data_IF_492986598296
#
_entry.id   IF_492986598296
#
_cell.length_a   1.000
_cell.length_b   1.000
_cell.length_c   1.000
_cell.angle_alpha   90.00
_cell.angle_beta   90.00
_cell.angle_gamma   90.00
#
_symmetry.space_group_name_H-M   'P 1'
#
loop_
_entity.id
_entity.type
_entity.pdbx_description
1 polymer ?
#
# COMPACT_ATOMS: atom_id res chain seq x y z
N UNK A 1 -56.42 -36.64 -9.01
CA UNK A 1 -56.12 -34.71 -8.27
C UNK A 1 -54.49 -35.18 -7.80
N UNK A 2 -54.31 -34.22 -7.65
CA UNK A 2 -53.14 -33.65 -6.72
C UNK A 2 -51.82 -34.56 -7.36
N UNK A 3 -50.96 -33.78 -8.14
CA UNK A 3 -49.80 -34.95 -8.10
C UNK A 3 -48.24 -34.02 -8.88
N UNK A 4 -48.36 -32.69 -9.21
CA UNK A 4 -47.80 -31.46 -9.87
C UNK A 4 -47.29 -30.49 -9.57
N UNK A 5 -46.54 -30.34 -7.96
CA UNK A 5 -46.16 -28.53 -7.75
C UNK A 5 -44.93 -28.39 -6.68
N UNK A 6 -43.65 -29.45 -7.36
CA UNK A 6 -42.20 -29.01 -6.63
C UNK A 6 -41.29 -28.82 -6.66
N UNK A 7 -41.03 -28.63 -8.24
CA UNK A 7 -39.62 -28.78 -8.79
C UNK A 7 -39.15 -26.96 -9.20
N UNK A 8 -39.61 -26.18 -8.34
CA UNK A 8 -39.23 -24.98 -9.22
C UNK A 8 -38.66 -24.09 -8.33
N UNK A 9 -37.52 -24.37 -7.60
CA UNK A 9 -36.94 -24.11 -6.30
C UNK A 9 -35.33 -23.42 -6.56
N UNK A 10 -34.67 -25.03 -7.32
CA UNK A 10 -33.79 -24.84 -7.17
C UNK A 10 -32.23 -24.41 -8.38
N UNK A 11 -33.15 -23.64 -9.25
CA UNK A 11 -32.83 -22.48 -10.12
C UNK A 11 -31.80 -21.26 -9.02
N UNK A 12 -32.64 -20.46 -8.04
CA UNK A 12 -32.10 -19.85 -7.54
C UNK A 12 -30.81 -19.24 -6.48
N UNK A 13 -31.32 -20.65 -5.47
CA UNK A 13 -29.95 -20.82 -4.92
C UNK A 13 -29.32 -20.59 -5.67
N UNK A 14 -28.37 -21.27 -6.35
CA UNK A 14 -27.00 -20.91 -7.00
C UNK A 14 -26.65 -20.01 -7.73
N UNK A 15 -27.30 -18.89 -7.66
CA UNK A 15 -27.16 -17.18 -8.10
C UNK A 15 -26.58 -16.82 -7.17
N UNK A 16 -26.85 -17.24 -6.17
CA UNK A 16 -27.04 -16.27 -4.74
C UNK A 16 -25.38 -16.58 -3.84
N UNK A 17 -24.98 -18.15 -4.19
CA UNK A 17 -23.36 -18.61 -3.67
C UNK A 17 -22.57 -18.10 -4.67
N UNK A 18 -22.77 -18.19 -5.97
CA UNK A 18 -21.65 -17.90 -6.78
C UNK A 18 -21.39 -15.75 -6.73
N UNK A 19 -22.24 -15.49 -6.47
CA UNK A 19 -22.27 -13.98 -6.12
C UNK A 19 -21.43 -13.64 -4.78
N UNK A 20 -21.84 -14.52 -3.65
CA UNK A 20 -21.05 -14.73 -2.70
C UNK A 20 -19.56 -14.63 -2.70
N UNK A 21 -19.42 -16.15 -3.62
CA UNK A 21 -18.25 -16.73 -3.76
C UNK A 21 -17.43 -15.55 -5.28
N UNK A 22 -17.90 -14.76 -6.01
CA UNK A 22 -17.33 -13.72 -6.43
C UNK A 22 -16.86 -12.41 -5.53
N UNK A 23 -17.81 -12.13 -4.52
CA UNK A 23 -17.07 -11.07 -3.78
C UNK A 23 -16.46 -11.45 -2.71
N UNK A 24 -15.77 -12.24 -2.36
CA UNK A 24 -14.85 -13.53 -1.32
C UNK A 24 -13.43 -13.54 -2.31
N UNK A 25 -13.65 -13.53 -3.43
CA UNK A 25 -12.84 -13.64 -4.72
C UNK A 25 -11.79 -12.51 -4.70
N UNK A 26 -12.76 -11.34 -4.97
CA UNK A 26 -12.42 -9.76 -5.28
C UNK A 26 -11.69 -9.07 -3.98
N UNK A 27 -12.37 -9.28 -2.46
CA UNK A 27 -11.85 -9.01 -1.56
C UNK A 27 -10.66 -9.75 -1.36
N UNK A 28 -10.56 -11.40 -1.14
CA UNK A 28 -9.16 -11.39 -1.72
C UNK A 28 -8.12 -10.69 -2.38
N UNK A 29 -7.87 -11.01 -3.62
CA UNK A 29 -7.76 -10.06 -4.41
C UNK A 29 -7.09 -8.89 -4.14
N UNK A 30 -7.98 -7.91 -3.83
CA UNK A 30 -8.02 -7.18 -3.32
C UNK A 30 -6.99 -6.79 -2.10
N UNK A 31 -6.75 -7.90 -0.95
CA UNK A 31 -6.49 -7.28 -0.28
C UNK A 31 -4.66 -7.99 -0.05
N UNK A 32 -4.81 -8.88 -1.18
CA UNK A 32 -3.03 -9.32 -1.94
C UNK A 32 -2.81 -8.60 -2.44
N UNK A 33 -3.47 -7.60 -3.33
CA UNK A 33 -2.85 -6.61 -3.94
C UNK A 33 -2.81 -5.45 -3.56
N UNK A 34 -3.23 -4.99 -1.88
CA UNK A 34 -3.18 -3.92 -1.21
C UNK A 34 -1.58 -4.40 -0.50
N UNK A 35 -1.27 -6.04 -0.27
CA UNK A 35 -0.35 -6.29 0.47
C UNK A 35 0.66 -6.42 -0.23
N UNK A 36 0.91 -6.45 -0.96
CA UNK A 36 1.74 -5.94 -2.25
C UNK A 36 2.65 -5.04 -2.68
N UNK A 37 1.57 -4.12 -2.61
CA UNK A 37 1.78 -2.15 -2.68
C UNK A 37 2.35 -2.20 -1.21
N UNK A 38 1.58 -2.28 -0.31
CA UNK A 38 1.69 -2.09 1.29
C UNK A 38 3.42 -2.39 1.86
N UNK A 39 3.80 -3.66 1.61
CA UNK A 39 4.85 -4.34 2.04
C UNK A 39 6.00 -3.27 1.90
N UNK A 40 6.40 -3.06 0.35
CA UNK A 40 7.75 -1.91 0.44
C UNK A 40 7.43 -0.47 0.78
N UNK A 41 6.51 0.16 1.07
CA UNK A 41 5.85 1.39 1.82
C UNK A 41 6.36 0.78 3.40
N UNK A 42 5.77 0.00 4.15
CA UNK A 42 6.36 -0.73 5.26
C UNK A 42 7.67 -0.47 5.63
N UNK A 43 8.40 -1.65 4.50
CA UNK A 43 9.79 -1.60 4.49
C UNK A 43 10.56 -0.59 4.55
N UNK A 44 10.46 0.46 3.17
CA UNK A 44 10.93 1.63 3.58
C UNK A 44 10.79 2.49 4.52
N UNK A 45 9.41 2.44 5.22
CA UNK A 45 9.17 3.71 6.56
C UNK A 45 10.17 2.92 7.42
N UNK A 46 10.09 1.44 7.36
CA UNK A 46 10.92 0.66 8.69
C UNK A 46 12.42 1.45 8.81
N UNK A 47 13.09 0.94 7.21
CA UNK A 47 14.37 1.74 6.85
C UNK A 47 14.80 3.00 7.10
N UNK A 48 13.59 4.24 6.94
CA UNK A 48 14.21 5.07 7.33
C UNK A 48 14.03 5.78 8.43
N UNK A 49 13.82 4.79 9.50
CA UNK A 49 13.69 5.31 11.11
C UNK A 49 14.94 4.41 12.10
N UNK A 50 15.76 3.35 11.15
CA UNK A 50 16.50 2.67 11.26
C UNK A 50 18.19 3.20 11.50
N UNK A 51 18.73 2.98 12.84
CA UNK A 51 20.17 3.25 12.88
C UNK A 51 21.20 2.47 11.66
N UNK A 52 22.30 3.27 10.92
CA UNK A 52 22.88 2.78 9.93
C UNK A 52 23.61 1.01 10.24
N UNK A 53 23.58 0.55 11.72
CA UNK A 53 24.12 -0.76 11.92
C UNK A 53 22.63 -1.82 11.42
N UNK A 54 21.42 -1.14 11.48
CA UNK A 54 20.20 -2.10 11.59
C UNK A 54 20.36 -2.18 9.81
N UNK A 55 20.26 -1.47 9.20
CA UNK A 55 20.23 -1.62 7.83
C UNK A 55 20.82 -2.84 6.94
N UNK A 56 22.21 -2.80 7.66
CA UNK A 56 22.79 -3.88 6.67
C UNK A 56 22.77 -5.36 7.71
N UNK A 57 22.09 -5.79 8.53
CA UNK A 57 22.22 -6.44 9.60
C UNK A 57 21.46 -7.65 9.07
N UNK A 58 22.24 -9.22 9.37
CA UNK A 58 20.87 -10.43 8.85
C UNK A 58 20.89 -11.25 9.93
N UNK A 59 19.62 -11.31 10.42
CA UNK A 59 18.45 -11.08 9.33
C UNK A 59 17.73 -10.13 9.62
N UNK A 60 17.06 -9.23 8.92
CA UNK A 60 16.41 -7.78 8.24
C UNK A 60 16.16 -7.67 9.83
N UNK A 61 15.76 -6.68 10.11
CA UNK A 61 15.22 -6.08 11.50
C UNK A 61 14.09 -5.22 11.03
N UNK A 62 12.92 -5.64 11.63
CA UNK A 62 11.43 -5.22 10.87
C UNK A 62 11.22 -4.48 11.35
N UNK A 63 11.51 -3.82 12.87
CA UNK A 63 10.66 -2.76 13.37
C UNK A 63 11.67 -2.02 14.34
N UNK A 64 12.64 -0.73 13.94
CA UNK A 64 13.53 -0.29 14.30
C UNK A 64 13.28 -0.39 15.88
N UNK A 65 14.63 -0.57 16.29
CA UNK A 65 14.96 -0.56 18.06
C UNK A 65 16.49 -0.11 18.05
N UNK A 66 16.99 1.38 18.19
CA UNK A 66 15.72 2.37 18.37
C UNK A 66 15.45 2.73 17.04
N UNK A 67 14.44 3.29 17.84
CA UNK A 67 13.74 4.16 16.60
C UNK A 67 14.79 5.69 16.19
N UNK A 68 14.74 5.93 15.10
CA UNK A 68 16.39 6.99 15.20
C UNK A 68 15.37 8.47 14.16
N UNK A 69 14.66 8.99 14.93
CA UNK A 69 14.01 10.19 13.93
C UNK A 69 14.91 11.01 13.59
N UNK A 70 16.30 11.28 13.98
CA UNK A 70 17.17 12.48 13.57
C UNK A 70 17.36 12.12 12.36
N UNK A 71 17.32 10.96 11.61
CA UNK A 71 17.29 10.31 10.32
C UNK A 71 16.59 11.47 9.02
N UNK A 72 15.37 12.06 9.51
CA UNK A 72 14.49 13.24 8.90
C UNK A 72 14.99 14.36 8.87
N UNK A 73 15.53 14.87 10.15
CA UNK A 73 16.28 16.45 10.32
C UNK A 73 17.75 16.36 9.80
N UNK A 74 18.21 15.13 9.77
CA UNK A 74 19.41 15.13 8.98
C UNK A 74 19.09 15.12 7.03
N UNK A 75 18.39 14.24 6.67
CA UNK A 75 17.85 14.67 5.56
C UNK A 75 17.41 15.80 4.90
N UNK A 76 16.97 16.74 5.90
CA UNK A 76 16.55 17.90 5.40
C UNK A 76 17.48 19.01 5.84
N UNK A 77 18.57 18.74 6.21
CA UNK A 77 19.50 19.44 6.84
C UNK A 77 21.15 19.10 6.19
N UNK A 78 21.49 17.80 5.52
CA UNK A 78 22.37 17.40 5.42
C UNK A 78 23.10 17.92 3.95
N UNK A 79 22.20 18.81 3.08
CA UNK A 79 22.80 19.39 2.06
C UNK A 79 23.31 21.23 2.24
N UNK A 80 24.15 21.63 2.28
CA UNK A 80 24.25 23.43 2.02
C UNK A 80 22.86 23.78 1.36
N UNK A 81 22.55 23.53 0.37
CA UNK A 81 21.09 24.17 0.30
C UNK A 81 20.02 23.67 0.84
N UNK A 82 19.07 24.90 1.36
CA UNK A 82 17.57 24.51 2.00
C UNK A 82 17.11 23.52 1.19
N UNK A 83 16.74 22.45 2.07
CA UNK A 83 15.52 21.46 1.41
C UNK A 83 13.88 22.06 0.59
N UNK A 84 14.10 22.84 1.35
CA UNK A 84 12.57 23.46 0.67
C UNK A 84 13.32 24.23 -1.03
N UNK A 85 13.99 24.23 -1.45
CA UNK A 85 14.79 24.83 -2.60
C UNK A 85 14.59 23.62 -3.73
N UNK A 86 15.08 22.70 -3.30
CA UNK A 86 14.00 21.37 -4.22
C UNK A 86 13.02 21.30 -4.44
N UNK A 87 12.09 21.14 -3.03
CA UNK A 87 10.31 21.00 -3.38
C UNK A 87 10.20 22.40 -4.51
N UNK A 88 10.15 23.37 -4.09
CA UNK A 88 9.89 24.11 -4.88
C UNK A 88 10.40 24.21 -6.02
N UNK A 89 11.48 24.33 -6.48
CA UNK A 89 11.59 24.01 -8.49
C UNK A 89 11.21 22.51 -8.60
N UNK A 90 10.79 21.49 -7.86
CA UNK A 90 10.06 20.38 -8.42
C UNK A 90 8.64 20.72 -8.73
N UNK A 91 8.18 21.53 -7.78
CA UNK A 91 6.77 21.83 -7.95
C UNK A 91 6.35 22.85 -8.82
N UNK A 92 7.39 23.68 -9.34
CA UNK A 92 7.32 24.89 -9.63
C UNK A 92 7.36 24.36 -11.70
N UNK A 93 8.10 23.22 -11.59
CA UNK A 93 8.56 22.33 -12.93
C UNK A 93 7.11 21.35 -13.25
N UNK A 94 6.66 20.44 -12.21
CA UNK A 94 5.50 20.13 -12.14
C UNK A 94 4.05 20.71 -12.47
N UNK A 95 4.25 21.80 -12.17
CA UNK A 95 3.30 22.86 -12.42
C UNK A 95 2.90 23.34 -13.70
N UNK A 96 4.36 24.00 -13.89
CA UNK A 96 4.45 24.22 -15.35
C UNK A 96 4.14 23.20 -16.61
N UNK A 97 4.34 22.11 -16.09
CA UNK A 97 4.21 21.21 -17.22
C UNK A 97 2.84 20.81 -17.22
N UNK A 98 1.78 20.85 -16.02
CA UNK A 98 0.56 20.48 -16.27
C UNK A 98 -0.36 21.35 -17.08
N UNK A 99 0.28 22.88 -16.50
CA UNK A 99 -0.53 24.13 -17.15
C UNK A 99 -0.41 24.07 -18.52
N UNK A 100 0.91 23.87 -18.88
CA UNK A 100 1.58 23.69 -20.28
C UNK A 100 1.49 22.75 -21.51
N UNK A 101 0.95 21.59 -20.90
CA UNK A 101 0.00 20.56 -21.74
C UNK A 101 -1.37 21.07 -21.66
#
# INVERSE_FOLDING_TARGET
MMGSLSRHRSRFQSKSLMIRLQHIATHFLLIVGAFLVLFPLFWMLSTSLKPPTQVKTFPPVWIPKPIVWENYVRAVTIFPIPFYVFVANSTYISLLNVVGT
#
